data_IF_847129579414
#
_entry.id   IF_847129579414
#
_cell.length_a   1.000
_cell.length_b   1.000
_cell.length_c   1.000
_cell.angle_alpha   90.00
_cell.angle_beta   90.00
_cell.angle_gamma   90.00
#
_symmetry.space_group_name_H-M   'P 1'
#
loop_
_entity.id
_entity.type
_entity.pdbx_description
1 polymer ?
#
# COMPACT_ATOMS: atom_id res chain seq x y z
N UNK A 1 -9.53 2.30 13.72
CA UNK A 1 -10.58 3.25 14.05
C UNK A 1 -10.03 4.00 14.76
N UNK A 2 -9.86 4.21 15.95
CA UNK A 2 -9.03 4.74 17.11
C UNK A 2 -7.96 5.72 16.55
N UNK A 3 -6.74 4.78 16.11
CA UNK A 3 -6.02 5.59 15.20
C UNK A 3 -6.34 6.85 13.99
N UNK A 4 -7.47 6.59 13.35
CA UNK A 4 -7.66 7.57 12.48
C UNK A 4 -8.47 8.38 13.16
N UNK A 5 -9.61 8.72 13.96
CA UNK A 5 -9.90 9.86 14.72
C UNK A 5 -9.07 10.63 15.33
N UNK A 6 -7.76 10.18 15.88
CA UNK A 6 -7.31 10.90 16.48
C UNK A 6 -6.27 11.60 15.56
N UNK A 7 -5.56 11.17 14.40
CA UNK A 7 -5.28 11.24 13.05
C UNK A 7 -5.70 11.85 11.88
N UNK A 8 -6.98 12.26 12.07
CA UNK A 8 -8.27 12.53 10.82
C UNK A 8 -7.56 13.62 10.14
N UNK A 9 -7.26 14.72 11.17
CA UNK A 9 -6.38 16.17 10.91
C UNK A 9 -5.84 16.23 10.09
N UNK A 10 -4.42 14.98 9.97
CA UNK A 10 -3.87 14.91 9.15
C UNK A 10 -3.66 14.11 7.82
N UNK A 11 -4.55 13.22 8.07
CA UNK A 11 -4.73 12.11 6.83
C UNK A 11 -5.81 12.84 5.54
N UNK A 12 -6.78 13.83 6.55
CA UNK A 12 -7.99 14.25 5.47
C UNK A 12 -7.46 16.06 5.25
N UNK A 13 -6.56 16.26 5.36
CA UNK A 13 -6.10 17.35 4.98
C UNK A 13 -6.56 17.90 3.55
N UNK A 14 -7.43 18.43 3.71
CA UNK A 14 -7.71 19.17 1.95
C UNK A 14 -7.26 19.34 0.82
N UNK A 15 -7.70 18.89 -0.27
CA UNK A 15 -6.98 19.75 -1.25
C UNK A 15 -6.45 20.97 -1.40
N UNK A 16 -5.33 21.97 -2.12
CA UNK A 16 -5.49 22.90 -1.69
C UNK A 16 -6.37 23.66 -2.25
N UNK A 17 -7.16 24.95 -1.58
CA UNK A 17 -8.46 25.58 -1.50
C UNK A 17 -9.67 24.73 -1.65
N UNK A 18 -9.30 23.15 -1.22
CA UNK A 18 -10.35 22.82 -0.77
C UNK A 18 -11.14 23.00 0.47
N UNK A 19 -12.88 22.98 0.85
CA UNK A 19 -13.63 23.01 2.42
C UNK A 19 -13.71 21.51 2.37
N UNK A 20 -13.13 20.88 3.66
CA UNK A 20 -13.74 19.83 3.99
C UNK A 20 -15.25 19.15 3.75
N UNK A 21 -15.17 18.43 4.08
CA UNK A 21 -16.75 17.20 3.50
C UNK A 21 -17.19 16.49 4.33
N UNK A 22 -17.50 16.83 5.95
CA UNK A 22 -17.72 16.06 6.97
C UNK A 22 -18.54 15.10 6.69
N UNK A 23 -19.49 15.13 5.76
CA UNK A 23 -20.54 14.40 5.51
C UNK A 23 -20.18 13.16 4.31
N UNK A 24 -18.75 13.43 3.57
CA UNK A 24 -18.96 12.15 3.07
C UNK A 24 -17.67 11.59 3.92
N UNK A 25 -16.65 12.34 4.73
CA UNK A 25 -15.94 11.52 5.66
C UNK A 25 -16.42 10.75 7.23
N UNK A 26 -17.93 11.30 7.22
CA UNK A 26 -18.63 10.81 8.04
C UNK A 26 -19.51 9.18 7.46
N UNK A 27 -19.60 9.11 6.29
CA UNK A 27 -20.23 8.02 5.56
C UNK A 27 -19.28 7.20 5.35
N UNK A 28 -17.79 7.17 5.20
CA UNK A 28 -16.95 6.40 5.36
C UNK A 28 -16.67 5.66 6.65
N UNK A 29 -16.32 6.32 7.78
CA UNK A 29 -16.30 6.40 8.72
C UNK A 29 -17.67 5.55 9.72
N UNK A 30 -19.31 5.67 9.26
CA UNK A 30 -19.76 4.43 9.29
C UNK A 30 -19.98 3.63 8.40
N UNK A 31 -19.68 3.69 7.45
CA UNK A 31 -19.46 2.33 6.52
C UNK A 31 -18.20 1.56 7.17
N UNK A 32 -17.53 1.70 7.70
CA UNK A 32 -16.26 0.99 8.08
C UNK A 32 -17.15 0.30 9.71
N UNK A 33 -17.55 1.16 10.42
CA UNK A 33 -18.33 0.94 11.54
C UNK A 33 -19.03 -0.42 11.43
N UNK A 34 -19.91 -0.06 10.26
CA UNK A 34 -20.80 -1.46 9.93
C UNK A 34 -20.25 -2.64 9.55
N UNK A 35 -18.91 -2.37 8.80
CA UNK A 35 -17.71 -3.45 8.50
C UNK A 35 -17.68 -4.19 9.73
N UNK A 36 -16.75 -3.20 10.58
CA UNK A 36 -16.54 -3.72 11.92
C UNK A 36 -17.31 -4.77 12.92
N UNK A 37 -18.29 -4.10 12.75
CA UNK A 37 -19.80 -4.35 13.36
C UNK A 37 -20.49 -5.94 13.16
N UNK A 38 -20.53 -6.10 11.78
CA UNK A 38 -20.39 -7.44 11.15
C UNK A 38 -19.89 -8.61 11.26
N UNK A 39 -18.44 -7.68 11.32
CA UNK A 39 -16.88 -9.03 11.45
C UNK A 39 -17.02 -9.79 12.62
N UNK A 40 -17.53 -8.37 14.08
CA UNK A 40 -17.43 -8.98 15.46
C UNK A 40 -18.60 -9.83 15.66
N UNK A 41 -20.09 -10.00 15.02
CA UNK A 41 -20.96 -10.77 14.83
C UNK A 41 -20.40 -12.31 14.01
N UNK A 42 -19.70 -11.97 13.10
CA UNK A 42 -19.52 -13.04 12.23
C UNK A 42 -18.56 -14.06 13.25
N UNK A 43 -17.36 -13.32 13.92
CA UNK A 43 -16.80 -14.02 14.80
C UNK A 43 -17.19 -14.59 16.01
N UNK A 44 -18.04 -13.89 16.51
CA UNK A 44 -18.80 -14.19 17.81
C UNK A 44 -19.39 -15.69 17.65
N UNK A 45 -19.93 -15.61 16.40
CA UNK A 45 -20.98 -16.91 15.52
C UNK A 45 -20.13 -18.12 15.83
N UNK A 46 -18.81 -17.79 15.21
CA UNK A 46 -17.89 -18.87 15.00
C UNK A 46 -17.52 -19.73 15.80
N UNK A 47 -16.73 -18.39 16.91
CA UNK A 47 -16.50 -18.91 18.47
C UNK A 47 -17.60 -19.80 19.26
N UNK A 48 -18.71 -19.10 19.11
CA UNK A 48 -20.14 -19.82 19.87
C UNK A 48 -19.91 -21.58 19.43
N UNK A 49 -19.72 -21.37 17.88
CA UNK A 49 -20.05 -23.03 17.15
C UNK A 49 -18.55 -23.79 17.66
N UNK A 50 -17.24 -23.54 17.79
CA UNK A 50 -15.94 -24.21 17.98
C UNK A 50 -16.15 -24.62 19.30
N UNK A 51 -17.08 -24.00 20.26
CA UNK A 51 -16.98 -24.35 21.43
C UNK A 51 -17.90 -25.53 21.89
N UNK A 52 -18.89 -25.87 20.90
CA UNK A 52 -19.68 -27.37 20.79
C UNK A 52 -18.30 -28.37 20.23
N UNK A 53 -16.77 -28.21 19.99
CA UNK A 53 -15.97 -29.18 19.71
C UNK A 53 -15.18 -29.47 20.91
N UNK A 54 -14.90 -30.78 21.53
CA UNK A 54 -14.39 -30.33 22.75
C UNK A 54 -12.74 -29.68 23.02
N UNK A 55 -12.71 -29.00 23.86
CA UNK A 55 -11.57 -28.55 24.47
C UNK A 55 -10.19 -29.71 24.80
N UNK A 56 -9.25 -29.53 24.27
CA UNK A 56 -7.85 -30.30 24.90
C UNK A 56 -7.30 -29.63 24.01
N UNK A 57 -5.87 -28.86 25.20
CA UNK A 57 -4.58 -28.42 25.43
C UNK A 57 -4.14 -27.29 24.82
N UNK A 58 -3.64 -26.20 25.57
CA UNK A 58 -2.44 -25.24 25.60
C UNK A 58 -3.03 -24.01 25.47
N UNK A 59 -2.73 -22.95 26.56
CA UNK A 59 -2.02 -21.85 27.06
C UNK A 59 -2.32 -21.11 25.63
N UNK A 60 -3.21 -20.34 25.70
CA UNK A 60 -3.26 -18.86 24.84
C UNK A 60 -4.48 -18.05 25.15
N UNK A 61 -4.43 -16.80 25.56
CA UNK A 61 -5.25 -16.04 26.00
C UNK A 61 -6.03 -15.43 24.64
N UNK A 62 -6.70 -16.37 24.09
CA UNK A 62 -7.43 -16.07 22.77
C UNK A 62 -8.73 -15.32 23.25
N UNK A 63 -9.19 -14.25 22.01
CA UNK A 63 -10.10 -13.25 22.57
C UNK A 63 -11.51 -13.98 23.26
N UNK A 64 -12.10 -13.76 24.33
CA UNK A 64 -13.17 -14.43 24.83
C UNK A 64 -14.37 -13.53 24.63
N UNK A 65 -15.97 -14.67 23.97
CA UNK A 65 -17.10 -14.38 23.73
C UNK A 65 -17.01 -13.12 24.48
N UNK A 66 -17.09 -12.84 25.80
CA UNK A 66 -17.38 -11.77 26.40
C UNK A 66 -16.71 -10.67 26.19
N UNK A 67 -15.28 -10.37 25.69
CA UNK A 67 -14.55 -9.28 24.40
C UNK A 67 -15.74 -8.64 23.26
N UNK A 68 -15.80 -9.88 22.60
CA UNK A 68 -16.31 -10.00 21.19
C UNK A 68 -18.04 -9.62 21.60
N UNK A 69 -18.90 -10.12 22.44
CA UNK A 69 -20.03 -9.40 22.77
C UNK A 69 -19.82 -8.04 23.19
N UNK A 70 -19.09 -7.48 24.24
CA UNK A 70 -18.39 -5.81 24.79
C UNK A 70 -18.45 -5.45 23.38
N UNK A 71 -17.58 -5.77 22.64
CA UNK A 71 -17.19 -4.46 21.45
C UNK A 71 -18.57 -4.73 20.09
N UNK A 72 -19.33 -5.45 20.26
CA UNK A 72 -20.37 -5.51 19.32
C UNK A 72 -21.47 -4.95 19.89
N UNK A 73 -21.85 -4.43 20.85
CA UNK A 73 -22.84 -3.72 21.51
C UNK A 73 -22.47 -2.56 21.72
N UNK A 74 -21.00 -2.12 21.91
CA UNK A 74 -20.48 -0.48 21.55
C UNK A 74 -20.90 -0.61 20.32
N UNK A 75 -20.33 -1.34 19.11
CA UNK A 75 -20.54 -0.79 17.88
C UNK A 75 -21.83 -0.89 17.36
N UNK A 76 -22.83 -1.67 18.13
CA UNK A 76 -24.26 -1.55 18.04
C UNK A 76 -24.82 -0.19 18.00
N UNK A 77 -24.01 0.48 19.62
CA UNK A 77 -24.85 1.87 19.62
C UNK A 77 -24.29 3.15 18.74
N UNK A 78 -22.90 2.98 18.48
CA UNK A 78 -22.21 3.88 17.41
C UNK A 78 -23.56 3.63 16.48
N UNK A 79 -23.41 2.72 16.10
CA UNK A 79 -23.78 2.63 14.37
C UNK A 79 -25.53 2.89 14.11
N UNK A 80 -26.12 2.47 15.75
CA UNK A 80 -27.59 3.17 15.68
C UNK A 80 -28.01 4.96 15.54
N UNK A 81 -27.10 5.32 16.81
CA UNK A 81 -26.22 6.97 16.51
C UNK A 81 -26.30 7.61 15.45
N UNK A 82 -25.70 6.66 15.13
CA UNK A 82 -24.72 7.27 13.52
C UNK A 82 -26.06 6.64 12.50
N UNK A 83 -26.59 5.97 12.63
CA UNK A 83 -28.32 5.94 12.01
C UNK A 83 -29.20 7.41 11.93
N UNK A 84 -29.46 7.57 12.90
CA UNK A 84 -30.52 8.58 13.71
C UNK A 84 -29.71 9.91 13.09
N UNK A 85 -28.57 10.37 13.33
CA UNK A 85 -27.54 11.45 12.48
C UNK A 85 -27.81 11.47 11.10
N UNK A 86 -27.77 10.34 10.07
CA UNK A 86 -27.83 10.54 8.77
C UNK A 86 -29.23 10.79 7.89
N UNK A 87 -30.32 10.29 8.90
CA UNK A 87 -31.56 10.86 8.54
C UNK A 87 -32.12 12.02 9.03
N UNK A 88 -31.63 13.01 10.10
CA UNK A 88 -31.25 14.38 10.51
C UNK A 88 -30.34 15.04 9.44
N UNK A 89 -30.62 15.70 8.56
CA UNK A 89 -29.81 16.45 7.22
C UNK A 89 -29.36 17.70 7.65
N UNK A 90 -30.23 17.86 8.91
CA UNK A 90 -29.09 19.95 8.76
C UNK A 90 -28.07 18.86 10.42
N UNK A 91 -28.34 18.65 11.14
CA UNK A 91 -27.69 18.40 12.53
C UNK A 91 -26.46 17.55 12.14
N UNK A 92 -26.59 16.67 11.55
CA UNK A 92 -25.17 15.35 11.20
C UNK A 92 -24.06 16.54 10.91
N UNK A 93 -23.95 18.01 10.76
CA UNK A 93 -23.15 18.95 10.53
C UNK A 93 -22.25 19.30 11.15
N UNK A 94 -22.66 19.70 12.45
CA UNK A 94 -22.40 20.39 13.60
C UNK A 94 -22.48 19.34 14.61
N UNK A 95 -22.65 18.31 14.50
CA UNK A 95 -22.75 17.38 15.31
C UNK A 95 -21.48 16.40 15.16
N UNK A 96 -20.90 16.41 14.03
CA UNK A 96 -19.97 15.57 13.91
C UNK A 96 -18.66 15.53 14.68
N UNK A 97 -18.04 16.90 15.03
CA UNK A 97 -16.86 16.45 15.99
C UNK A 97 -17.84 15.74 17.50
N UNK A 98 -18.61 16.00 18.21
CA UNK A 98 -19.02 15.13 19.29
C UNK A 98 -19.09 13.92 19.13
N UNK A 99 -19.96 13.70 17.78
CA UNK A 99 -20.10 12.40 17.60
C UNK A 99 -18.56 11.48 17.53
N UNK A 100 -17.73 11.79 16.63
CA UNK A 100 -16.56 11.46 16.26
C UNK A 100 -15.59 11.17 18.10
N UNK A 101 -15.65 12.67 18.80
CA UNK A 101 -15.18 12.56 20.33
C UNK A 101 -16.38 10.95 21.54
N UNK A 102 -17.67 11.09 21.08
CA UNK A 102 -18.48 9.69 21.51
C UNK A 102 -17.72 8.39 20.82
N UNK A 103 -17.54 7.91 19.54
CA UNK A 103 -16.85 6.99 19.25
C UNK A 103 -15.44 6.52 19.81
N UNK A 104 -14.71 7.50 19.80
CA UNK A 104 -13.18 7.55 20.14
C UNK A 104 -13.17 7.10 21.62
N UNK A 105 -14.13 7.61 22.20
CA UNK A 105 -14.48 7.75 24.03
C UNK A 105 -14.80 6.61 24.04
N UNK A 106 -16.01 6.14 23.12
CA UNK A 106 -16.83 4.43 23.62
C UNK A 106 -15.64 3.72 23.07
N UNK A 107 -15.13 3.69 22.45
CA UNK A 107 -13.84 2.51 22.11
C UNK A 107 -12.95 2.57 23.43
N UNK A 108 -12.45 3.59 23.83
CA UNK A 108 -11.26 4.06 24.17
C UNK A 108 -10.91 3.53 25.59
N UNK A 109 -12.08 3.64 26.22
CA UNK A 109 -12.64 3.39 27.93
C UNK A 109 -13.48 2.15 27.98
N UNK A 110 -13.65 1.13 26.83
CA UNK A 110 -13.17 -0.44 27.13
C UNK A 110 -12.36 -1.00 27.12
N UNK A 111 -12.11 -1.65 28.16
CA UNK A 111 -11.09 -2.79 28.26
C UNK A 111 -11.12 -4.06 27.60
N UNK A 112 -12.15 -4.14 27.17
CA UNK A 112 -13.13 -5.03 26.19
C UNK A 112 -12.22 -5.01 25.33
N UNK A 113 -12.23 -4.08 24.57
CA UNK A 113 -11.67 -3.44 23.49
C UNK A 113 -10.40 -3.43 22.98
N UNK A 114 -9.38 -2.92 24.65
CA UNK A 114 -7.81 -2.97 24.09
C UNK A 114 -7.40 -4.00 24.05
N UNK A 115 -8.05 -5.15 24.99
CA UNK A 115 -7.44 -6.61 24.76
C UNK A 115 -7.49 -7.19 23.75
N UNK A 116 -8.54 -7.05 22.94
CA UNK A 116 -8.96 -7.35 21.62
C UNK A 116 -7.55 -6.82 20.58
N UNK A 117 -7.77 -5.26 20.84
CA UNK A 117 -6.27 -5.07 19.99
C UNK A 117 -5.08 -5.49 20.41
N UNK A 118 -4.76 -5.88 22.01
CA UNK A 118 -3.63 -5.88 22.10
C UNK A 118 -3.33 -7.38 21.85
N UNK A 119 -4.42 -8.24 21.60
CA UNK A 119 -4.44 -9.88 21.69
C UNK A 119 -4.30 -10.10 19.78
N UNK A 120 -4.94 -8.97 19.16
CA UNK A 120 -4.57 -8.94 17.45
C UNK A 120 -3.29 -8.27 17.12
N UNK A 121 -2.51 -6.68 17.74
CA UNK A 121 -1.71 -7.05 17.68
C UNK A 121 -0.24 -8.11 18.16
N UNK A 122 -0.31 -8.49 19.22
CA UNK A 122 0.17 -9.87 19.68
C UNK A 122 0.55 -10.86 18.61
N UNK A 123 -0.57 -11.08 17.74
CA UNK A 123 -0.96 -11.63 16.58
C UNK A 123 -0.10 -11.60 15.45
N UNK A 124 0.09 -10.32 14.84
CA UNK A 124 0.46 -9.40 13.75
C UNK A 124 1.85 -9.29 14.26
N UNK A 125 2.21 -9.31 15.58
CA UNK A 125 3.72 -9.10 15.52
C UNK A 125 4.61 -10.35 15.42
N UNK A 126 3.43 -10.98 15.06
CA UNK A 126 4.45 -12.61 15.26
C UNK A 126 4.52 -12.79 13.28
N UNK A 127 4.12 -12.24 12.73
CA UNK A 127 3.71 -12.41 11.46
C UNK A 127 4.79 -11.81 10.48
N UNK A 128 6.11 -12.21 10.98
CA UNK A 128 7.25 -12.22 10.45
C UNK A 128 7.10 -13.11 9.25
N UNK A 129 8.46 -12.74 8.30
CA UNK A 129 8.93 -14.05 7.22
C UNK A 129 9.85 -14.94 8.30
N UNK A 130 9.53 -16.62 7.91
CA UNK A 130 10.08 -17.56 9.16
C UNK A 130 12.11 -16.85 9.10
N UNK A 131 12.09 -16.65 7.50
CA UNK A 131 13.58 -16.49 7.91
C UNK A 131 14.02 -15.45 8.59
N UNK A 132 13.57 -14.29 8.85
CA UNK A 132 13.81 -12.90 9.95
C UNK A 132 13.44 -13.18 10.81
N UNK A 133 13.03 -14.31 11.08
CA UNK A 133 12.77 -15.03 12.67
C UNK A 133 13.64 -15.98 12.99
N UNK A 134 13.85 -16.71 12.16
CA UNK A 134 15.75 -17.55 12.42
C UNK A 134 16.64 -16.76 12.22
N UNK A 135 17.36 -16.00 11.79
CA UNK A 135 17.78 -14.87 11.65
C UNK A 135 17.90 -13.98 13.03
N UNK A 136 16.86 -13.83 13.58
CA UNK A 136 16.70 -12.81 14.92
C UNK A 136 17.58 -13.34 15.85
N UNK A 137 17.21 -14.95 15.63
CA UNK A 137 16.68 -15.97 17.13
C UNK A 137 18.54 -16.72 17.18
N UNK A 138 18.87 -16.53 15.85
CA UNK A 138 20.26 -17.09 15.41
C UNK A 138 21.82 -16.58 16.40
N UNK A 139 22.52 -17.32 16.96
CA UNK A 139 23.50 -17.07 18.17
C UNK A 139 24.77 -15.87 16.72
N UNK A 140 24.57 -15.87 15.51
CA UNK A 140 25.28 -15.20 14.89
C UNK A 140 25.65 -13.68 15.01
N UNK A 141 23.73 -13.16 15.88
CA UNK A 141 23.38 -11.67 15.54
C UNK A 141 24.47 -11.47 17.17
N UNK A 142 25.12 -9.90 17.10
CA UNK A 142 26.04 -9.36 17.56
C UNK A 142 25.19 -8.76 18.86
N UNK A 143 25.34 -9.01 20.20
CA UNK A 143 24.58 -8.68 21.22
C UNK A 143 23.78 -7.86 21.14
N UNK A 144 25.16 -6.50 20.56
CA UNK A 144 24.49 -5.23 20.98
C UNK A 144 23.22 -4.77 19.71
N UNK A 145 23.28 -5.75 18.71
CA UNK A 145 22.15 -5.44 17.80
C UNK A 145 21.11 -6.27 18.43
N UNK A 146 20.89 -7.23 19.00
CA UNK A 146 19.91 -8.17 19.16
C UNK A 146 18.62 -7.32 20.27
N UNK A 147 19.39 -6.62 21.08
CA UNK A 147 17.68 -6.08 21.46
C UNK A 147 17.23 -4.64 20.93
N UNK A 148 17.67 -4.31 20.23
CA UNK A 148 17.23 -3.62 18.51
C UNK A 148 16.37 -3.74 18.06
N UNK A 149 16.85 -5.02 17.47
CA UNK A 149 16.01 -6.09 16.57
C UNK A 149 14.59 -6.52 17.05
N UNK A 150 15.27 -6.73 18.42
CA UNK A 150 13.65 -7.46 19.04
C UNK A 150 12.72 -6.55 19.09
N UNK A 151 13.26 -5.65 19.57
CA UNK A 151 12.24 -4.29 19.65
C UNK A 151 11.54 -3.74 18.49
N UNK A 152 12.75 -3.79 17.43
CA UNK A 152 12.13 -3.16 16.07
C UNK A 152 10.89 -4.43 15.10
N UNK A 153 11.36 -5.44 14.99
CA UNK A 153 10.98 -6.31 13.70
C UNK A 153 9.79 -6.39 13.89
N UNK A 154 9.22 -7.00 15.31
CA UNK A 154 7.71 -7.33 15.68
C UNK A 154 6.42 -6.21 15.18
N UNK A 155 7.26 -4.68 15.61
CA UNK A 155 6.45 -3.84 15.02
C UNK A 155 6.49 -3.47 13.15
N UNK A 156 7.11 -3.62 12.62
CA UNK A 156 7.50 -4.07 11.23
C UNK A 156 6.57 -5.39 10.49
N UNK A 157 6.26 -6.18 11.42
CA UNK A 157 5.55 -7.42 11.10
C UNK A 157 3.90 -7.15 11.36
N UNK A 158 3.71 -6.07 12.65
CA UNK A 158 2.70 -5.70 12.44
C UNK A 158 1.94 -5.08 11.24
N UNK A 159 3.08 -4.28 10.60
CA UNK A 159 2.24 -3.20 9.74
C UNK A 159 2.46 -3.99 8.88
N UNK A 160 3.36 -4.74 8.20
CA UNK A 160 2.86 -5.49 7.42
C UNK A 160 1.63 -6.41 7.22
N UNK A 161 1.40 -6.87 8.90
CA UNK A 161 -0.18 -7.30 8.71
C UNK A 161 -1.08 -6.64 8.10
N UNK A 162 -1.25 -5.34 8.68
CA UNK A 162 -2.34 -4.41 8.22
C UNK A 162 -1.93 -4.27 6.59
N UNK A 163 -0.88 -3.64 5.61
CA UNK A 163 -0.70 -3.89 4.46
C UNK A 163 -0.93 -4.90 3.99
N UNK A 164 -1.23 -5.99 4.37
CA UNK A 164 -1.77 -7.49 3.93
C UNK A 164 -2.89 -7.84 3.64
N UNK A 165 -4.36 -7.09 4.76
CA UNK A 165 -5.09 -7.05 4.73
C UNK A 165 -6.06 -5.66 3.37
N UNK A 166 -4.79 -4.82 3.37
CA UNK A 166 -5.37 -3.83 2.55
C UNK A 166 -5.11 -4.93 0.97
N UNK A 167 -3.90 -5.60 0.77
CA UNK A 167 -3.71 -6.32 -0.81
C UNK A 167 -4.73 -7.19 -0.54
N UNK A 168 -5.60 -7.99 0.24
CA UNK A 168 -6.72 -8.54 0.31
C UNK A 168 -7.81 -7.51 -0.15
N UNK A 169 -7.89 -6.43 0.55
CA UNK A 169 -9.16 -5.68 -0.42
C UNK A 169 -8.96 -5.53 -1.32
N UNK A 170 -7.82 -5.36 -2.29
CA UNK A 170 -7.70 -4.92 -3.83
C UNK A 170 -8.11 -6.37 -4.13
N UNK A 171 -8.03 -7.57 -4.20
CA UNK A 171 -7.98 -8.58 -4.50
C UNK A 171 -9.34 -9.00 -4.79
N UNK A 172 -10.09 -8.66 -3.69
CA UNK A 172 -11.69 -9.05 -3.72
C UNK A 172 -12.20 -7.89 -3.76
N UNK A 173 -12.22 -7.08 -4.76
CA UNK A 173 -13.06 -5.33 -4.78
C UNK A 173 -13.53 -5.56 -3.27
N UNK A 174 -13.17 -4.83 -2.28
CA UNK A 174 -13.86 -4.55 -0.89
C UNK A 174 -13.62 -3.18 -1.39
N UNK A 175 -14.48 -2.49 -0.66
CA UNK A 175 -14.75 -0.81 -0.69
C UNK A 175 -13.38 -0.40 0.10
N UNK A 176 -12.88 -0.30 -1.24
CA UNK A 176 -11.77 -0.01 -1.04
C UNK A 176 -11.26 1.88 0.14
N UNK A 177 -12.77 2.87 0.11
CA UNK A 177 -12.02 4.15 1.31
C UNK A 177 -11.83 3.44 2.37
N UNK A 178 -12.38 2.49 2.81
CA UNK A 178 -12.19 2.36 3.92
C UNK A 178 -10.90 1.73 4.61
N UNK A 179 -9.82 1.62 3.59
CA UNK A 179 -8.85 1.13 3.99
C UNK A 179 -7.62 2.87 4.35
N UNK A 180 -8.27 4.07 4.31
CA UNK A 180 -7.83 5.47 4.83
C UNK A 180 -7.78 4.53 6.32
N UNK A 181 -8.49 4.07 7.19
CA UNK A 181 -8.35 3.70 8.53
C UNK A 181 -7.23 2.53 8.81
N UNK A 182 -7.02 1.87 8.12
CA UNK A 182 -5.78 0.98 7.86
C UNK A 182 -4.63 1.81 7.82
N UNK A 183 -4.59 2.08 6.64
CA UNK A 183 -3.33 3.36 6.55
C UNK A 183 -3.37 4.08 7.83
N UNK A 184 -4.57 4.73 8.34
CA UNK A 184 -4.43 5.60 9.67
C UNK A 184 -3.41 4.66 10.95
N UNK A 185 -3.58 3.34 10.73
CA UNK A 185 -2.76 2.80 11.43
C UNK A 185 -1.13 2.18 11.44
N UNK A 186 -1.12 2.53 9.80
CA UNK A 186 0.04 1.77 9.51
C UNK A 186 0.98 3.49 9.88
N UNK A 187 0.45 4.32 9.45
CA UNK A 187 0.94 5.88 9.65
C UNK A 187 1.63 6.03 11.48
N UNK A 188 0.83 5.74 12.06
CA UNK A 188 0.80 5.45 13.41
C UNK A 188 1.93 4.69 14.45
N UNK A 189 1.84 3.46 13.37
CA UNK A 189 2.84 2.63 13.60
C UNK A 189 4.16 2.86 13.03
N UNK A 190 4.43 3.30 11.81
CA UNK A 190 5.40 3.95 11.09
C UNK A 190 6.44 4.84 11.91
N UNK A 191 5.52 5.70 12.38
CA UNK A 191 5.85 6.89 13.39
C UNK A 191 6.61 6.63 14.59
N UNK A 192 5.89 5.68 15.11
CA UNK A 192 6.27 4.91 16.27
C UNK A 192 7.75 3.81 16.02
N UNK A 193 7.83 3.45 15.17
CA UNK A 193 9.11 2.69 14.22
C UNK A 193 10.31 4.02 13.76
N UNK A 194 9.60 4.96 13.65
CA UNK A 194 11.10 6.48 13.50
C UNK A 194 11.45 6.63 14.25
N UNK A 195 10.47 6.90 15.23
CA UNK A 195 10.67 7.56 16.66
C UNK A 195 11.60 6.64 17.60
N UNK A 196 11.33 5.42 17.24
CA UNK A 196 12.09 3.90 17.96
C UNK A 196 13.72 4.66 17.96
N UNK A 197 13.34 4.80 16.23
CA UNK A 197 14.77 4.41 15.71
C UNK A 197 15.82 5.62 15.79
N UNK A 198 14.78 6.99 15.31
CA UNK A 198 16.05 7.99 15.77
C UNK A 198 16.33 8.10 17.54
N UNK A 199 15.23 7.56 18.18
CA UNK A 199 16.19 8.14 19.56
C UNK A 199 17.28 6.93 20.28
N UNK A 200 17.39 5.94 19.30
CA UNK A 200 18.41 4.86 19.08
C UNK A 200 19.64 5.40 18.41
N UNK A 201 19.40 6.01 17.19
CA UNK A 201 20.97 6.28 16.71
C UNK A 201 20.99 7.95 17.26
N UNK A 202 20.21 8.68 18.32
CA UNK A 202 20.97 9.12 18.86
C UNK A 202 21.96 9.05 20.47
N UNK A 203 21.75 7.82 20.36
CA UNK A 203 22.85 7.08 21.46
C UNK A 203 23.72 5.91 20.68
N UNK A 204 23.91 6.16 19.52
CA UNK A 204 24.39 5.05 18.85
C UNK A 204 25.82 5.61 19.41
N UNK A 205 27.26 4.42 20.02
CA UNK A 205 28.22 4.20 20.15
C UNK A 205 29.00 4.84 18.61
N UNK A 206 28.79 4.28 17.78
CA UNK A 206 29.72 4.72 16.79
C UNK A 206 28.51 4.65 15.43
N UNK A 207 28.57 5.48 14.41
CA UNK A 207 27.86 6.14 13.41
C UNK A 207 28.51 5.43 12.38
N UNK A 208 29.67 4.96 12.32
CA UNK A 208 30.09 3.92 10.96
C UNK A 208 29.53 2.13 11.11
N UNK A 209 29.10 1.98 12.63
CA UNK A 209 28.57 1.11 12.43
C UNK A 209 27.20 0.58 10.89
N UNK A 210 27.28 -1.21 10.55
CA UNK A 210 26.65 -1.36 9.39
C UNK A 210 25.12 -0.89 10.00
N UNK A 211 24.78 -1.26 11.12
CA UNK A 211 23.47 -0.90 12.08
C UNK A 211 22.74 0.07 11.74
N UNK A 212 23.78 0.66 12.53
CA UNK A 212 23.51 2.25 12.13
C UNK A 212 23.20 3.10 10.82
N UNK A 213 23.76 2.58 9.93
CA UNK A 213 23.52 2.77 8.40
C UNK A 213 22.28 2.39 7.70
N UNK A 214 21.73 0.74 8.40
CA UNK A 214 20.71 0.47 7.76
C UNK A 214 19.35 0.97 8.53
N UNK A 215 20.19 1.67 9.87
CA UNK A 215 18.50 2.03 10.92
C UNK A 215 18.44 3.56 10.37
N UNK A 216 19.52 4.17 9.76
CA UNK A 216 18.96 5.50 9.22
C UNK A 216 18.62 5.76 8.00
N UNK A 217 19.34 5.08 7.12
CA UNK A 217 18.30 4.69 5.53
C UNK A 217 17.11 3.98 5.74
N UNK A 218 16.82 3.48 6.92
CA UNK A 218 15.11 2.80 7.30
C UNK A 218 14.50 3.91 7.63
N UNK A 219 14.81 4.58 9.06
CA UNK A 219 13.99 5.64 8.90
C UNK A 219 13.70 7.15 7.81
N UNK A 220 14.91 7.14 7.16
CA UNK A 220 14.92 8.35 5.75
C UNK A 220 13.39 7.72 4.38
N UNK A 221 13.78 6.52 4.66
CA UNK A 221 13.43 6.14 3.46
C UNK A 221 11.44 5.73 3.99
N UNK A 222 10.94 5.29 5.01
CA UNK A 222 10.32 5.10 5.90
C UNK A 222 9.39 6.90 5.63
N UNK A 223 10.00 8.09 6.63
CA UNK A 223 9.64 9.05 5.94
C UNK A 223 9.64 9.88 5.15
N UNK A 224 9.78 9.51 3.76
CA UNK A 224 9.56 10.12 2.44
C UNK A 224 8.43 9.09 1.83
N UNK A 225 8.33 7.79 2.11
CA UNK A 225 7.30 7.12 1.44
C UNK A 225 6.13 7.03 1.54
N UNK A 226 5.98 7.21 3.85
CA UNK A 226 4.94 7.98 3.99
C UNK A 226 4.72 9.31 3.91
N UNK A 227 5.40 9.85 3.30
CA UNK A 227 5.15 11.50 2.97
C UNK A 227 4.48 11.49 1.93
N UNK A 228 4.89 10.96 0.39
CA UNK A 228 4.34 10.11 -0.77
C UNK A 228 2.79 9.54 -0.30
N UNK A 229 2.75 8.76 0.39
CA UNK A 229 1.52 8.20 0.97
C UNK A 229 0.21 9.16 1.22
N UNK A 230 0.49 10.04 2.38
CA UNK A 230 -0.36 11.02 2.46
C UNK A 230 -0.12 12.08 1.65
N UNK A 231 0.48 12.23 1.22
CA UNK A 231 0.35 14.01 0.24
C UNK A 231 0.29 13.56 -1.16
N UNK A 232 0.06 12.63 -1.46
CA UNK A 232 0.37 12.51 -3.08
C UNK A 232 -1.26 10.94 -3.32
N UNK A 233 -1.40 10.45 -2.33
CA UNK A 233 -2.27 9.15 -2.27
C UNK A 233 -3.64 9.26 -1.45
N UNK A 234 -3.24 9.30 -0.68
CA UNK A 234 -4.49 9.54 -0.05
C UNK A 234 -5.19 10.66 0.57
N UNK A 235 -4.44 11.93 0.24
CA UNK A 235 -5.16 13.24 0.13
C UNK A 235 -6.27 13.51 -0.78
N UNK A 236 -7.59 13.59 -0.25
CA UNK A 236 -8.54 13.51 -0.81
C UNK A 236 -9.22 13.04 -1.40
N UNK A 237 -8.80 11.47 -0.92
CA UNK A 237 -9.39 10.25 -1.53
C UNK A 237 -10.62 9.86 -0.97
N UNK A 238 -11.34 10.56 0.17
CA UNK A 238 -12.99 10.67 0.28
C UNK A 238 -13.87 10.88 -0.87
N UNK A 239 -13.45 12.16 -1.53
CA UNK A 239 -14.04 12.85 -2.06
C UNK A 239 -14.19 12.49 -3.73
N UNK A 240 -12.90 11.73 -3.72
CA UNK A 240 -12.89 11.01 -5.28
C UNK A 240 -14.53 10.41 -5.60
N UNK A 241 -14.99 10.14 -6.65
CA UNK A 241 -16.12 9.56 -7.17
C UNK A 241 -15.74 7.88 -8.09
N UNK A 242 -14.93 8.68 -9.12
CA UNK A 242 -14.77 7.12 -9.78
C UNK A 242 -13.67 5.76 -8.59
N UNK A 243 -14.41 5.23 -9.13
CA UNK A 243 -14.14 3.61 -8.65
C UNK A 243 -12.46 3.32 -9.05
N UNK A 244 -12.40 3.35 -10.22
CA UNK A 244 -10.94 3.30 -10.51
C UNK A 244 -9.92 4.26 -10.23
N UNK A 245 -10.14 5.57 -10.15
CA UNK A 245 -9.28 6.07 -9.29
C UNK A 245 -8.79 6.37 -8.16
N UNK A 246 -9.73 5.66 -7.01
CA UNK A 246 -9.76 4.83 -5.73
C UNK A 246 -9.04 3.63 -5.90
N UNK A 247 -9.53 2.92 -6.82
CA UNK A 247 -8.51 1.74 -6.50
C UNK A 247 -6.71 2.12 -7.32
N UNK A 248 -6.52 2.85 -7.92
CA UNK A 248 -5.50 3.28 -8.23
C UNK A 248 -4.38 4.03 -7.31
N UNK A 249 -4.87 4.36 -6.35
CA UNK A 249 -4.36 5.62 -5.49
C UNK A 249 -4.12 4.96 -4.26
N UNK A 250 -5.18 3.78 -4.20
CA UNK A 250 -5.23 2.69 -3.02
C UNK A 250 -3.83 1.71 -2.88
N UNK A 251 -3.72 1.18 -4.08
CA UNK A 251 -2.74 0.40 -5.19
C UNK A 251 -1.55 0.82 -5.35
N UNK A 252 -1.00 2.30 -5.20
CA UNK A 252 -0.27 2.44 -5.20
C UNK A 252 0.52 3.15 -3.86
N UNK A 253 -0.37 3.82 -3.15
CA UNK A 253 -0.13 3.72 -1.77
C UNK A 253 0.61 2.57 -0.66
N UNK A 254 -0.98 1.29 -1.38
CA UNK A 254 -0.02 -0.22 -0.55
C UNK A 254 1.15 -0.32 -1.30
N UNK A 255 1.83 -0.12 -2.46
CA UNK A 255 2.64 -0.68 -3.19
C UNK A 255 4.37 -0.13 -2.58
N UNK A 256 3.86 1.37 -2.63
CA UNK A 256 5.42 2.22 -2.02
C UNK A 256 5.30 1.83 -0.71
N UNK A 257 4.38 1.69 0.51
CA UNK A 257 4.68 0.97 1.75
C UNK A 257 5.56 -0.63 1.99
N UNK A 258 4.61 -1.29 1.32
CA UNK A 258 4.37 -2.71 1.08
C UNK A 258 6.39 -3.13 0.64
N UNK A 259 6.57 -2.34 -0.34
CA UNK A 259 8.13 -2.60 -1.07
C UNK A 259 9.48 -2.24 0.04
N UNK A 260 8.67 -1.24 -0.07
CA UNK A 260 9.69 -0.01 1.75
C UNK A 260 10.18 -0.57 2.79
N UNK A 261 9.28 -1.60 3.46
CA UNK A 261 9.53 -2.25 4.22
C UNK A 261 9.69 -3.64 3.89
N UNK A 262 9.07 -4.76 2.93
CA UNK A 262 9.93 -5.69 2.47
C UNK A 262 11.70 -5.25 2.22
N UNK A 263 11.70 -4.17 1.43
CA UNK A 263 13.53 -4.20 1.28
C UNK A 263 14.36 -3.46 2.67
N UNK A 264 13.57 -2.89 3.27
CA UNK A 264 14.18 -2.72 4.81
C UNK A 264 14.23 -3.89 5.53
N UNK A 265 13.23 -5.02 5.19
CA UNK A 265 13.65 -6.51 6.03
C UNK A 265 14.43 -7.28 5.57
N UNK A 266 14.75 -7.10 4.42
CA UNK A 266 16.12 -7.43 3.24
C UNK A 266 17.36 -6.88 3.81
N UNK A 267 17.47 -5.89 3.96
CA UNK A 267 18.44 -4.95 4.33
C UNK A 267 19.22 -5.28 5.45
N UNK A 268 17.94 -5.40 6.65
CA UNK A 268 18.69 -6.27 7.99
C UNK A 268 18.74 -7.57 8.13
N UNK A 269 18.13 -8.39 7.51
CA UNK A 269 18.73 -9.77 7.46
C UNK A 269 20.33 -9.85 6.67
N UNK A 270 20.22 -8.95 5.70
CA UNK A 270 21.78 -8.93 4.73
C UNK A 270 22.94 -8.50 5.78
N UNK A 271 22.48 -7.83 6.82
CA UNK A 271 23.34 -7.62 7.68
C UNK A 271 24.36 -8.45 8.55
N UNK A 272 22.69 -9.69 8.77
CA UNK A 272 23.63 -10.97 9.20
C UNK A 272 23.70 -12.25 8.56
N UNK A 273 23.55 -12.24 7.23
CA UNK A 273 23.67 -12.80 6.25
C UNK A 273 23.99 -12.30 4.57
N UNK A 274 25.09 -12.02 4.47
CA UNK A 274 25.10 -11.38 2.97
C UNK A 274 24.80 -11.62 1.61
N UNK A 275 24.95 -12.92 1.67
CA UNK A 275 24.31 -14.13 0.65
C UNK A 275 23.06 -13.94 0.34
N UNK A 276 22.46 -13.71 1.63
CA UNK A 276 20.77 -13.65 1.44
C UNK A 276 20.05 -12.89 0.12
N UNK A 277 19.23 -13.96 -0.54
CA UNK A 277 18.75 -13.40 -1.19
C UNK A 277 17.77 -12.58 -1.18
N UNK A 278 16.53 -11.58 -1.92
CA UNK A 278 15.80 -10.60 -1.35
C UNK A 278 13.79 -11.88 -1.49
N UNK A 279 14.34 -13.00 -2.43
CA UNK A 279 13.16 -13.53 -2.55
C UNK A 279 13.18 -14.91 -1.72
N UNK A 280 14.66 -15.03 -1.08
CA UNK A 280 14.47 -16.22 0.26
C UNK A 280 13.64 -15.77 1.34
N UNK A 281 13.38 -14.81 1.85
CA UNK A 281 12.69 -13.72 2.55
C UNK A 281 11.35 -13.46 1.70
N UNK A 282 10.93 -12.82 0.73
CA UNK A 282 9.87 -12.98 0.23
C UNK A 282 9.74 -13.38 -1.61
N UNK A 283 9.33 -14.58 -1.27
CA UNK A 283 9.04 -15.55 -2.60
C UNK A 283 8.38 -14.64 -4.18
N UNK A 284 7.36 -13.56 -3.30
CA UNK A 284 6.39 -13.15 -4.41
C UNK A 284 7.75 -11.61 -4.84
N UNK A 285 8.64 -11.65 -4.38
CA UNK A 285 9.31 -10.64 -5.23
C UNK A 285 9.63 -11.30 -6.23
N UNK A 286 10.37 -12.58 -6.66
CA UNK A 286 10.72 -13.20 -7.69
C UNK A 286 9.89 -12.78 -8.68
N UNK A 287 8.19 -13.23 -8.76
CA UNK A 287 7.20 -12.92 -9.50
C UNK A 287 6.93 -11.62 -9.98
N UNK A 288 7.20 -10.65 -9.09
CA UNK A 288 7.28 -9.25 -9.40
C UNK A 288 8.20 -9.10 -10.85
N UNK A 289 9.53 -9.26 -10.13
CA UNK A 289 10.49 -9.18 -10.72
C UNK A 289 10.59 -10.32 -11.84
N UNK A 290 10.32 -11.21 -12.34
CA UNK A 290 9.63 -11.85 -13.74
C UNK A 290 8.93 -10.67 -14.52
N UNK A 291 7.46 -10.30 -13.90
CA UNK A 291 6.46 -9.84 -14.29
C UNK A 291 7.65 -8.10 -14.91
N UNK A 292 8.25 -7.63 -14.37
CA UNK A 292 8.78 -6.56 -14.79
C UNK A 292 10.14 -6.67 -15.09
N UNK A 293 10.52 -7.49 -15.64
CA UNK A 293 11.62 -8.03 -16.69
C UNK A 293 10.82 -8.29 -17.79
N UNK A 294 9.40 -8.57 -17.91
CA UNK A 294 8.79 -8.87 -19.30
C UNK A 294 8.08 -7.77 -19.52
N UNK A 295 7.94 -7.16 -18.70
CA UNK A 295 6.77 -5.96 -19.36
C UNK A 295 8.43 -4.85 -19.61
N UNK A 296 9.12 -4.60 -19.03
CA UNK A 296 10.15 -3.61 -19.40
C UNK A 296 10.52 -4.16 -21.35
N UNK A 297 11.13 -5.47 -21.33
CA UNK A 297 11.76 -5.71 -22.55
C UNK A 297 10.29 -5.39 -23.48
N UNK A 298 8.40 -5.73 -23.51
CA UNK A 298 7.90 -6.06 -24.16
C UNK A 298 7.36 -4.23 -24.21
N UNK A 299 7.28 -3.70 -23.49
CA UNK A 299 7.41 -1.79 -23.44
C UNK A 299 8.58 -1.26 -24.24
N UNK A 300 9.54 -1.89 -24.01
CA UNK A 300 11.19 -1.09 -25.13
C UNK A 300 10.62 -1.22 -26.84
N UNK A 301 10.35 -2.65 -26.84
CA UNK A 301 9.94 -3.59 -28.37
C UNK A 301 8.71 -2.85 -29.02
N UNK A 302 8.07 -2.28 -28.01
CA UNK A 302 6.41 -1.88 -28.41
C UNK A 302 6.87 -0.56 -28.73
N UNK A 303 7.84 0.59 -27.84
CA UNK A 303 8.61 1.96 -28.26
C UNK A 303 9.08 2.35 -29.46
N UNK A 304 10.10 1.09 -30.06
CA UNK A 304 11.01 1.04 -30.80
C UNK A 304 9.67 0.74 -31.89
N UNK A 305 8.64 0.13 -32.27
CA UNK A 305 7.51 -0.01 -32.90
C UNK A 305 7.10 1.31 -33.95
N UNK A 306 6.50 2.04 -32.57
CA UNK A 306 5.87 3.35 -32.70
C UNK A 306 6.35 4.16 -32.98
N UNK A 307 8.13 4.50 -32.49
CA UNK A 307 8.90 5.31 -33.14
C UNK A 307 9.45 4.55 -34.21
N UNK A 308 9.51 3.67 -35.02
CA UNK A 308 9.78 3.65 -36.31
C UNK A 308 8.66 4.10 -37.01
N UNK A 309 7.13 3.87 -37.22
CA UNK A 309 5.99 4.09 -37.40
C UNK A 309 6.21 5.76 -37.85
N UNK A 310 6.32 6.62 -36.43
CA UNK A 310 6.42 7.79 -36.79
C UNK A 310 7.40 8.49 -37.45
N UNK A 311 8.30 7.69 -37.48
CA UNK A 311 9.54 8.39 -38.21
C UNK A 311 9.54 8.25 -39.78
N UNK A 312 8.88 6.99 -39.81
CA UNK A 312 8.48 6.79 -41.13
C UNK A 312 7.03 5.98 -41.74
N UNK A 313 6.20 6.61 -41.80
CA UNK A 313 4.27 6.05 -42.25
C UNK A 313 4.14 5.27 -43.22
N UNK A 314 5.35 5.36 -44.03
CA UNK A 314 4.86 4.51 -45.21
C UNK A 314 6.05 3.01 -45.10
N UNK A 315 7.02 2.93 -44.49
CA UNK A 315 7.38 1.69 -44.32
C UNK A 315 7.03 0.48 -43.40
N UNK A 316 6.32 0.77 -42.57
CA UNK A 316 5.58 -0.71 -41.59
C UNK A 316 4.15 -0.70 -42.09
N UNK A 317 3.57 -1.84 -42.14
CA UNK A 317 2.21 -2.12 -42.39
C UNK A 317 1.57 -1.68 -41.57
N UNK A 318 0.36 -0.66 -41.21
CA UNK A 318 -0.68 -0.48 -39.85
C UNK A 318 -1.06 -1.48 -39.08
N UNK A 319 -0.99 -2.66 -39.57
CA UNK A 319 -1.44 -3.86 -39.27
C UNK A 319 -0.17 -4.79 -38.06
N UNK A 320 0.83 -4.68 -38.36
CA UNK A 320 1.43 -4.84 -37.76
C UNK A 320 1.97 -4.27 -35.99
N UNK A 321 1.95 -2.87 -36.02
CA UNK A 321 1.35 -1.85 -35.17
C UNK A 321 0.25 -2.91 -34.58
N UNK A 322 -0.75 -2.56 -35.06
CA UNK A 322 -1.82 -3.18 -34.54
C UNK A 322 -1.97 -4.62 -33.58
N UNK A 323 -1.64 -5.38 -34.06
CA UNK A 323 -0.93 -6.55 -33.68
C UNK A 323 -0.42 -6.72 -32.60
N UNK A 324 0.68 -5.72 -32.30
CA UNK A 324 1.58 -5.41 -31.50
C UNK A 324 1.19 -4.82 -30.41
N UNK A 325 0.12 -4.10 -30.59
CA UNK A 325 -0.54 -3.23 -29.68
C UNK A 325 -1.59 -3.99 -28.98
N UNK A 326 -2.20 -5.12 -29.51
CA UNK A 326 -3.44 -6.23 -29.27
C UNK A 326 -2.18 -6.99 -28.09
N UNK A 327 -1.69 -7.63 -28.77
CA UNK A 327 -0.43 -8.36 -28.22
C UNK A 327 0.07 -7.95 -27.25
N UNK A 328 0.53 -6.31 -26.93
CA UNK A 328 0.43 -5.84 -25.50
C UNK A 328 0.05 -5.81 -24.24
N UNK A 329 -1.23 -5.45 -24.39
CA UNK A 329 -2.49 -5.45 -24.39
C UNK A 329 -2.73 -6.35 -23.19
N UNK A 330 -3.08 -7.75 -24.02
CA UNK A 330 -3.75 -8.77 -24.05
C UNK A 330 -2.47 -9.42 -22.65
N UNK A 331 -1.32 -9.19 -23.13
CA UNK A 331 -0.22 -10.16 -22.17
C UNK A 331 0.42 -9.38 -20.90
N UNK A 332 0.53 -8.15 -21.02
CA UNK A 332 1.35 -7.42 -20.25
C UNK A 332 0.86 -6.19 -19.65
N UNK A 333 -0.21 -5.55 -20.11
CA UNK A 333 -0.93 -4.58 -19.91
C UNK A 333 -1.06 -4.47 -18.27
N UNK A 334 -1.48 -5.90 -17.60
CA UNK A 334 -1.94 -5.90 -16.18
C UNK A 334 -0.68 -6.31 -15.27
N UNK A 335 0.89 -5.85 -15.83
CA UNK A 335 2.01 -5.86 -14.94
C UNK A 335 1.91 -4.26 -14.61
N UNK A 336 1.31 -2.82 -15.13
CA UNK A 336 1.71 -1.98 -14.87
C UNK A 336 0.40 -1.51 -13.70
N UNK A 337 0.95 -0.69 -12.66
CA UNK A 337 -0.06 0.29 -11.86
C UNK A 337 -1.36 0.36 -12.84
N UNK A 338 -2.44 0.60 -12.06
CA UNK A 338 -3.87 0.51 -12.67
C UNK A 338 -4.02 1.49 -13.36
N UNK A 339 -3.30 2.80 -12.58
CA UNK A 339 -3.44 4.15 -13.02
C UNK A 339 -2.80 4.42 -14.71
N UNK A 340 -1.86 3.32 -15.23
CA UNK A 340 -1.05 3.61 -16.08
C UNK A 340 -1.67 2.65 -17.11
N UNK A 341 -2.14 1.39 -16.57
CA UNK A 341 -3.23 0.36 -17.87
C UNK A 341 -4.09 0.80 -18.29
N UNK A 342 -5.01 2.35 -18.07
CA UNK A 342 -6.25 2.72 -18.26
C UNK A 342 -5.73 3.64 -19.13
N UNK A 343 -4.34 4.33 -19.35
CA UNK A 343 -3.42 5.26 -19.97
C UNK A 343 -3.26 4.57 -21.13
N UNK A 344 -2.61 3.71 -20.76
CA UNK A 344 -1.92 2.81 -22.01
C UNK A 344 -2.98 2.39 -23.00
N UNK A 345 -4.34 1.60 -22.37
CA UNK A 345 -5.27 1.01 -23.20
C UNK A 345 -6.40 1.94 -23.90
N UNK A 346 -6.13 3.08 -23.22
CA UNK A 346 -6.66 4.01 -24.13
C UNK A 346 -5.99 4.31 -25.56
N UNK A 347 -4.69 4.87 -25.13
CA UNK A 347 -3.89 4.82 -26.66
C UNK A 347 -3.87 3.80 -27.45
N UNK A 348 -3.89 2.71 -26.96
CA UNK A 348 -3.61 1.64 -27.66
C UNK A 348 -5.46 1.61 -28.67
N UNK A 349 -6.30 2.05 -27.91
CA UNK A 349 -7.64 2.41 -28.70
C UNK A 349 -7.77 3.23 -29.72
N UNK A 350 -7.14 4.05 -29.18
CA UNK A 350 -6.97 5.52 -30.68
C UNK A 350 -6.13 5.00 -31.52
N UNK A 351 -5.39 4.19 -31.20
CA UNK A 351 -3.86 4.10 -32.12
C UNK A 351 -5.12 3.17 -33.53
N UNK A 352 -5.53 2.17 -32.72
CA UNK A 352 -6.57 1.34 -32.97
C UNK A 352 -7.49 1.52 -34.50
N UNK A 353 -7.95 2.92 -33.81
CA UNK A 353 -9.24 3.18 -34.56
C UNK A 353 -8.92 4.45 -35.78
N UNK A 354 -8.21 4.83 -35.41
CA UNK A 354 -7.40 5.89 -36.12
C UNK A 354 -6.94 5.28 -37.45
N UNK A 355 -7.54 5.90 -38.31
CA UNK A 355 -7.32 5.13 -39.74
C UNK A 355 -6.57 6.20 -41.02
N UNK A 356 -6.75 7.28 -40.55
CA UNK A 356 -5.77 8.38 -41.48
C UNK A 356 -4.53 8.09 -40.44
N UNK A 357 -3.51 8.75 -41.88
CA UNK A 357 -2.09 8.52 -41.38
C UNK A 357 -1.64 9.89 -41.10
N UNK A 358 -2.35 10.84 -41.43
CA UNK A 358 -1.90 12.25 -41.24
C UNK A 358 -2.58 12.33 -39.44
N UNK A 359 -3.25 12.00 -38.77
CA UNK A 359 -3.89 11.46 -37.53
C UNK A 359 -2.72 11.13 -36.57
N UNK A 360 -2.75 9.72 -37.36
CA UNK A 360 -1.87 9.11 -37.19
C UNK A 360 -0.69 9.05 -36.49
N UNK A 361 0.14 10.05 -37.32
CA UNK A 361 1.55 10.20 -36.68
C UNK A 361 1.75 11.19 -35.33
N UNK A 362 0.73 12.02 -35.09
CA UNK A 362 0.83 13.02 -34.35
C UNK A 362 0.20 12.38 -32.16
N UNK A 363 -0.47 10.91 -33.22
CA UNK A 363 -0.85 10.18 -31.44
C UNK A 363 -0.15 9.12 -32.02
N UNK A 364 1.34 9.05 -32.30
CA UNK A 364 2.09 7.73 -32.21
C UNK A 364 3.32 8.89 -31.06
N UNK A 365 3.33 10.35 -31.98
CA UNK A 365 4.16 10.59 -30.97
C UNK A 365 3.98 10.88 -29.78
N UNK A 366 2.84 11.20 -29.46
CA UNK A 366 2.45 11.60 -27.61
C UNK A 366 2.71 10.33 -27.24
N UNK A 367 2.20 9.30 -27.83
CA UNK A 367 2.07 7.46 -27.41
C UNK A 367 3.46 6.87 -26.93
N UNK A 368 4.88 7.60 -27.80
CA UNK A 368 5.80 7.02 -27.69
C UNK A 368 6.67 8.05 -26.36
N UNK A 369 6.48 9.16 -26.44
CA UNK A 369 6.96 10.31 -25.01
C UNK A 369 6.23 9.55 -24.19
N UNK A 370 5.14 9.34 -23.66
CA UNK A 370 4.63 8.68 -22.74
C UNK A 370 4.77 7.14 -22.27
N UNK A 371 5.75 6.05 -23.59
CA UNK A 371 5.78 4.94 -22.99
C UNK A 371 7.21 5.19 -22.91
N UNK A 372 8.04 6.05 -23.26
CA UNK A 372 9.58 6.28 -22.95
C UNK A 372 9.65 6.74 -21.15
N UNK A 373 8.50 7.63 -20.67
CA UNK A 373 8.19 7.79 -19.11
C UNK A 373 7.90 7.07 -18.39
N UNK A 374 6.71 6.47 -19.30
CA UNK A 374 6.63 4.65 -18.57
C UNK A 374 7.26 4.07 -18.30
N UNK A 375 8.04 3.78 -19.01
CA UNK A 375 9.18 2.85 -19.13
C UNK A 375 10.70 3.08 -18.08
N UNK A 376 10.15 4.79 -18.28
CA UNK A 376 11.55 5.17 -17.45
C UNK A 376 10.77 5.27 -15.38
N UNK A 377 10.03 5.11 -15.74
CA UNK A 377 9.22 4.37 -14.41
C UNK A 377 9.53 2.75 -14.02
N UNK A 378 8.78 2.16 -14.90
CA UNK A 378 9.24 0.54 -14.44
C UNK A 378 10.68 0.34 -14.61
N UNK A 379 11.68 1.44 -15.14
CA UNK A 379 13.22 0.97 -14.59
C UNK A 379 13.14 0.97 -13.40
N UNK A 380 12.85 1.77 -12.73
CA UNK A 380 13.08 2.14 -11.34
C UNK A 380 12.51 1.10 -10.12
N UNK A 381 11.74 0.48 -10.55
CA UNK A 381 10.95 -0.77 -9.85
C UNK A 381 12.74 -1.21 -9.26
N UNK A 382 12.44 -1.62 -7.76
CA UNK A 382 13.09 -1.66 -6.63
C UNK A 382 13.36 -3.00 -7.12
N UNK A 383 12.86 -4.16 -7.71
CA UNK A 383 12.91 -5.55 -8.07
C UNK A 383 14.19 -6.03 -9.15
N UNK A 384 14.04 -4.53 -10.19
CA UNK A 384 15.27 -4.70 -11.37
C UNK A 384 16.38 -4.08 -10.66
N UNK A 385 17.01 -3.80 -9.74
CA UNK A 385 18.22 -3.17 -9.05
C UNK A 385 19.37 -3.95 -9.38
N UNK A 386 19.04 -4.88 -9.71
CA UNK A 386 20.02 -6.14 -10.17
C UNK A 386 20.07 -6.48 -11.73
N UNK A 387 19.21 -5.80 -12.32
CA UNK A 387 19.16 -6.14 -13.88
C UNK A 387 18.81 -4.90 -14.64
N UNK A 388 20.15 -4.64 -15.06
CA UNK A 388 20.73 -2.98 -16.15
C UNK A 388 19.74 -3.38 -16.74
N UNK A 389 19.38 -2.12 -17.72
CA UNK A 389 18.51 -2.34 -19.05
C UNK A 389 19.77 -1.44 -19.76
N UNK A 390 20.18 -1.74 -20.91
CA UNK A 390 21.35 -1.01 -21.50
C UNK A 390 20.52 -0.18 -22.39
N UNK A 391 19.39 -0.38 -23.58
CA UNK A 391 18.49 -0.21 -24.80
C UNK A 391 18.98 1.81 -24.68
N UNK A 392 18.18 1.96 -22.67
CA UNK A 392 18.23 3.74 -23.28
C UNK A 392 19.57 4.07 -22.55
N UNK A 393 20.85 4.09 -22.77
CA UNK A 393 22.07 4.61 -22.56
C UNK A 393 22.70 4.94 -23.86
N UNK A 394 22.17 4.04 -24.84
CA UNK A 394 22.48 4.21 -26.40
C UNK A 394 21.60 5.15 -27.06
N UNK A 395 20.41 5.75 -26.23
CA UNK A 395 19.65 6.47 -27.59
C UNK A 395 21.01 7.74 -27.49
N UNK A 396 20.98 8.46 -28.18
CA UNK A 396 21.45 10.32 -27.91
C UNK A 396 20.95 11.15 -27.59
N UNK A 397 20.80 11.66 -26.47
CA UNK A 397 19.07 12.67 -26.19
C UNK A 397 19.97 14.28 -26.86
N UNK A 398 20.04 13.81 -28.10
CA UNK A 398 19.85 15.75 -29.05
C UNK A 398 18.73 16.13 -28.75
N UNK A 399 18.11 16.31 -28.25
CA UNK A 399 17.02 17.67 -28.07
C UNK A 399 16.91 18.78 -27.01
N UNK A 400 17.94 19.88 -27.49
CA UNK A 400 17.71 21.09 -26.58
C UNK A 400 16.86 21.69 -26.54
N UNK A 401 16.61 22.14 -25.65
CA UNK A 401 15.26 23.71 -25.79
C UNK A 401 14.24 23.36 -25.54
N UNK A 402 13.79 23.74 -24.55
CA UNK A 402 11.95 24.26 -24.12
C UNK A 402 12.29 24.49 -22.27
N UNK A 403 13.10 25.94 -21.97
CA UNK A 403 12.30 26.50 -20.94
C UNK A 403 10.83 26.21 -20.34
#
# INVERSE_FOLDING_TARGET
MKAYLDQRNRILAPSEGGARHPRKEFRVVRSALMMISRRALELEGATRRSRGAKETGADGRTVGNKELNELADILREIVLLSGSMDDSRETAFESGPVWNTFVFRSLSESPEVDRIISESERIASGMLPEKIVELRDSREVPEAWSGDLRALLPKIGTILSYLRLISQMLETDEPLKKCILLFSRVDELMREVMEFINNRLQRFPDDTDALFGSLDGAAYTASIELRKVHSNELKGLVEIRPTPIVFARIETAYSLLNDSLQMTLVNFAQLLDRDLEPTDIFPELLTKEQQSIQLRENMWHLLQIVQKIEQDPDSSPPEELKRELIGFRDKNLYFLFYKDMETVERFIEEVIVTGDKKDLVPLLHRFGAYLETLLGQVNMRVVLANHPFEPLQQAPHDFGGLM
#
